data_IF_514105965179
#
_entry.id   IF_514105965179
#
_cell.length_a   1.000
_cell.length_b   1.000
_cell.length_c   1.000
_cell.angle_alpha   90.00
_cell.angle_beta   90.00
_cell.angle_gamma   90.00
#
_symmetry.space_group_name_H-M   'P 1'
#
loop_
_entity.id
_entity.type
_entity.pdbx_description
1 polymer ?
#
# COMPACT_ATOMS: atom_id res chain seq x y z
N UNK A 1 20.11 -30.39 2.17
CA UNK A 1 18.84 -30.33 1.85
C UNK A 1 17.92 -29.43 1.90
N UNK A 2 17.29 -28.61 0.64
CA UNK A 2 16.40 -27.91 0.55
C UNK A 2 15.38 -27.96 1.55
N UNK A 3 15.20 -26.67 2.12
CA UNK A 3 14.66 -26.48 3.31
C UNK A 3 12.85 -26.78 2.35
N UNK A 4 12.08 -26.35 3.37
CA UNK A 4 10.63 -26.67 2.48
C UNK A 4 10.02 -25.60 2.24
N UNK A 5 10.93 -23.97 2.88
CA UNK A 5 10.54 -22.74 2.38
C UNK A 5 10.77 -23.28 0.76
N UNK A 6 11.96 -23.89 0.22
CA UNK A 6 12.77 -23.61 -0.91
C UNK A 6 12.18 -24.45 -1.75
N UNK A 7 11.23 -25.81 -1.50
CA UNK A 7 10.41 -26.60 -2.32
C UNK A 7 9.48 -25.54 -2.61
N UNK A 8 8.59 -24.70 -1.80
CA UNK A 8 7.40 -24.08 -2.46
C UNK A 8 7.44 -22.59 -3.25
N UNK A 9 8.80 -22.08 -3.24
CA UNK A 9 8.85 -21.37 -4.32
C UNK A 9 9.12 -21.70 -5.85
N UNK A 10 9.46 -22.96 -5.65
CA UNK A 10 9.81 -23.62 -6.98
C UNK A 10 8.58 -24.37 -7.88
N UNK A 11 7.41 -24.36 -6.82
CA UNK A 11 5.99 -24.97 -7.46
C UNK A 11 5.12 -23.30 -7.83
N UNK A 12 5.72 -22.59 -8.06
CA UNK A 12 4.85 -21.20 -8.78
C UNK A 12 3.19 -20.99 -7.97
N UNK A 13 3.41 -21.43 -6.69
CA UNK A 13 2.03 -21.15 -6.17
C UNK A 13 1.40 -19.79 -6.02
N UNK A 14 2.07 -18.73 -5.81
CA UNK A 14 1.64 -17.83 -5.25
C UNK A 14 0.89 -17.26 -6.29
N UNK A 15 0.74 -17.32 -7.66
CA UNK A 15 0.39 -16.74 -8.53
C UNK A 15 -1.46 -17.26 -8.51
N UNK A 16 -1.43 -18.72 -8.49
CA UNK A 16 -2.64 -19.22 -8.40
C UNK A 16 -3.63 -18.59 -6.83
N UNK A 17 -2.75 -18.53 -5.68
CA UNK A 17 -3.18 -18.28 -4.87
C UNK A 17 -3.94 -16.91 -4.73
N UNK A 18 -2.77 -15.87 -5.06
CA UNK A 18 -3.08 -14.31 -4.96
C UNK A 18 -4.40 -14.08 -5.96
N UNK A 19 -4.70 -15.20 -7.10
CA UNK A 19 -5.76 -14.88 -8.00
C UNK A 19 -6.87 -14.83 -7.38
N UNK A 20 -6.84 -16.55 -6.59
CA UNK A 20 -8.19 -16.76 -5.81
C UNK A 20 -8.49 -15.74 -4.48
N UNK A 21 -7.25 -14.87 -4.02
CA UNK A 21 -7.67 -14.49 -2.65
C UNK A 21 -8.05 -13.45 -2.60
N UNK A 22 -7.72 -12.03 -3.77
CA UNK A 22 -7.91 -10.64 -4.58
C UNK A 22 -9.02 -10.83 -4.60
N UNK A 23 -10.50 -11.60 -5.32
CA UNK A 23 -11.28 -11.07 -5.33
C UNK A 23 -12.30 -11.13 -3.97
N UNK A 24 -11.60 -12.07 -3.26
CA UNK A 24 -12.19 -12.18 -1.81
C UNK A 24 -11.72 -10.70 -0.66
N UNK A 25 -10.72 -10.40 -0.92
CA UNK A 25 -10.63 -8.82 -0.85
C UNK A 25 -11.64 -8.00 -0.85
N UNK A 26 -12.38 -7.91 -1.60
CA UNK A 26 -12.89 -6.99 -1.99
C UNK A 26 -14.48 -7.38 -1.21
N UNK A 27 -15.19 -8.39 -0.56
CA UNK A 27 -16.27 -8.63 0.49
C UNK A 27 -16.11 -7.80 1.08
N UNK A 28 -17.20 -7.12 1.57
CA UNK A 28 -17.73 -6.30 2.66
C UNK A 28 -17.21 -7.46 4.26
N UNK A 29 -16.75 -6.08 5.06
CA UNK A 29 -16.67 -6.62 6.18
C UNK A 29 -17.64 -6.48 7.43
N UNK A 30 -17.61 -7.07 8.49
CA UNK A 30 -18.58 -6.63 9.37
C UNK A 30 -18.36 -5.32 10.30
N UNK A 31 -19.37 -4.48 10.74
CA UNK A 31 -19.06 -3.38 11.50
C UNK A 31 -17.88 -3.69 12.52
N UNK A 32 -18.25 -4.23 13.17
CA UNK A 32 -17.10 -5.28 14.06
C UNK A 32 -16.07 -5.57 13.97
N UNK A 33 -14.95 -4.49 14.35
CA UNK A 33 -13.33 -4.94 13.59
C UNK A 33 -12.89 -6.23 14.22
N UNK A 34 -13.55 -6.76 15.47
CA UNK A 34 -12.57 -8.15 16.34
C UNK A 34 -13.61 -9.19 15.52
N UNK A 35 -14.65 -9.12 14.43
CA UNK A 35 -15.14 -10.37 13.90
C UNK A 35 -14.05 -10.38 12.75
N UNK A 36 -14.42 -12.07 12.91
CA UNK A 36 -13.36 -12.91 11.01
C UNK A 36 -14.45 -12.60 10.20
N UNK A 37 -14.12 -12.13 8.85
CA UNK A 37 -14.95 -12.08 7.44
C UNK A 37 -13.73 -12.89 6.89
N UNK A 38 -14.63 -13.08 5.74
CA UNK A 38 -13.88 -13.68 4.44
C UNK A 38 -12.89 -12.93 3.68
N UNK A 39 -12.85 -11.17 3.84
CA UNK A 39 -12.43 -10.86 3.02
C UNK A 39 -10.85 -10.25 4.44
N UNK A 40 -11.05 -10.34 5.55
CA UNK A 40 -9.93 -10.54 6.40
C UNK A 40 -8.92 -11.45 6.62
N UNK A 41 -9.83 -12.67 6.44
CA UNK A 41 -9.03 -13.83 6.29
C UNK A 41 -8.38 -14.20 4.84
N UNK A 42 -8.58 -13.39 3.88
CA UNK A 42 -8.24 -13.51 2.55
C UNK A 42 -6.25 -12.43 2.66
N UNK A 43 -6.50 -11.30 3.44
CA UNK A 43 -5.53 -10.04 3.73
C UNK A 43 -4.77 -10.94 4.33
N UNK A 44 -4.64 -11.76 5.34
CA UNK A 44 -3.64 -12.25 6.21
C UNK A 44 -3.04 -13.52 5.23
N UNK A 45 -3.93 -13.90 4.79
CA UNK A 45 -3.36 -15.06 3.30
C UNK A 45 -1.93 -14.18 2.56
N UNK A 46 -2.64 -12.93 2.31
CA UNK A 46 -1.72 -12.07 1.64
C UNK A 46 -0.29 -11.71 2.28
N UNK A 47 -0.53 -11.36 3.57
CA UNK A 47 0.53 -11.21 4.41
C UNK A 47 1.50 -12.32 4.40
N UNK A 48 0.55 -13.87 4.80
CA UNK A 48 2.01 -14.86 4.56
C UNK A 48 2.01 -15.18 3.42
N UNK A 49 2.18 -14.86 2.41
CA UNK A 49 2.56 -14.74 1.32
C UNK A 49 3.83 -13.99 0.91
N UNK A 50 3.75 -12.62 1.48
CA UNK A 50 4.90 -11.47 1.08
C UNK A 50 5.49 -11.58 2.20
N UNK A 51 5.40 -12.66 3.30
CA UNK A 51 6.40 -12.72 4.24
C UNK A 51 6.88 -14.25 4.26
N UNK A 52 6.42 -14.94 3.21
CA UNK A 52 7.25 -16.77 2.95
C UNK A 52 7.78 -16.83 1.90
N UNK A 53 7.78 -15.72 0.92
CA UNK A 53 8.68 -15.97 -0.71
C UNK A 53 9.02 -14.66 -0.68
N UNK A 54 10.17 -14.64 -1.53
CA UNK A 54 10.78 -13.43 -2.13
C UNK A 54 9.53 -12.43 -3.16
N UNK A 55 9.74 -11.11 -2.40
CA UNK A 55 9.17 -9.73 -3.05
C UNK A 55 9.12 -10.23 -4.87
N UNK A 56 9.82 -10.45 -5.45
CA UNK A 56 10.23 -10.52 -6.61
C UNK A 56 9.00 -11.51 -7.24
N UNK A 57 8.26 -12.74 -6.34
CA UNK A 57 6.99 -13.65 -6.84
C UNK A 57 5.59 -13.11 -6.37
N UNK A 58 5.73 -12.27 -4.91
CA UNK A 58 4.67 -11.97 -4.68
C UNK A 58 4.39 -10.60 -5.28
N UNK A 59 5.02 -9.43 -5.02
CA UNK A 59 4.81 -7.86 -5.45
C UNK A 59 4.22 -8.09 -7.10
N UNK A 60 4.59 -8.40 -8.56
CA UNK A 60 4.10 -8.14 -10.04
C UNK A 60 2.82 -9.00 -10.23
N UNK A 61 2.73 -9.74 -8.88
CA UNK A 61 1.12 -10.25 -9.03
C UNK A 61 0.14 -9.71 -8.35
N UNK A 62 0.42 -9.39 -7.00
CA UNK A 62 -0.48 -8.49 -6.14
C UNK A 62 -1.08 -7.07 -6.79
N UNK A 63 0.65 -6.35 -7.29
CA UNK A 63 0.28 -4.76 -8.06
C UNK A 63 -0.38 -5.01 -9.38
N UNK A 64 -0.64 -5.83 -10.12
CA UNK A 64 -0.92 -6.53 -11.26
C UNK A 64 -2.65 -6.34 -11.07
N UNK A 65 -2.99 -6.74 -9.72
CA UNK A 65 -4.73 -7.10 -9.47
C UNK A 65 -5.21 -5.87 -8.72
N UNK A 66 -4.09 -4.85 -8.19
CA UNK A 66 -4.54 -3.95 -7.33
C UNK A 66 -4.53 -2.65 -8.12
N UNK A 67 -3.58 -2.65 -9.39
CA UNK A 67 -4.18 -1.38 -10.42
C UNK A 67 -4.95 -1.89 -11.73
N UNK A 68 -5.38 -3.11 -11.71
CA UNK A 68 -7.02 -3.34 -12.28
C UNK A 68 -7.98 -2.91 -11.35
N UNK A 69 -7.95 -3.30 -10.04
CA UNK A 69 -9.17 -3.18 -9.20
C UNK A 69 -9.16 -1.52 -8.88
N UNK A 70 -8.08 -0.64 -8.45
CA UNK A 70 -8.30 0.90 -8.13
C UNK A 70 -9.39 1.34 -9.37
N UNK A 71 -9.33 1.25 -10.26
CA UNK A 71 -9.87 1.86 -11.42
C UNK A 71 -11.04 0.76 -11.39
N UNK A 72 -12.17 0.29 -10.95
CA UNK A 72 -13.35 -0.18 -10.51
C UNK A 72 -14.57 0.81 -10.13
N UNK A 73 -15.19 0.67 -10.75
CA UNK A 73 -16.69 1.85 -9.83
C UNK A 73 -17.13 1.16 -8.72
N UNK A 74 -16.75 -0.07 -8.30
CA UNK A 74 -17.17 -0.52 -7.14
C UNK A 74 -16.22 -0.13 -6.13
N UNK A 75 -16.53 0.62 -5.02
CA UNK A 75 -15.87 1.30 -4.04
C UNK A 75 -15.01 -0.36 -3.21
N UNK A 76 -15.75 -1.30 -3.08
CA UNK A 76 -15.28 -3.06 -2.30
C UNK A 76 -13.95 -3.48 -3.39
N UNK A 77 -14.03 -2.99 -4.44
CA UNK A 77 -12.91 -3.30 -5.26
C UNK A 77 -11.41 -2.78 -4.86
N UNK A 78 -11.84 -1.01 -4.95
CA UNK A 78 -10.81 0.04 -4.58
C UNK A 78 -10.35 -0.57 -3.42
N UNK A 79 -11.46 -1.02 -2.26
CA UNK A 79 -11.08 -0.89 -0.85
C UNK A 79 -9.80 -2.19 -0.94
N UNK A 80 -10.32 -3.69 -1.58
CA UNK A 80 -9.67 -4.91 -1.50
C UNK A 80 -7.93 -4.47 -2.18
N UNK A 81 -8.30 -3.31 -3.10
CA UNK A 81 -7.22 -3.19 -3.73
C UNK A 81 -5.80 -2.42 -2.93
N UNK A 82 -6.62 -1.10 -1.96
CA UNK A 82 -5.74 -0.71 -1.31
C UNK A 82 -5.41 -1.60 0.38
N UNK A 83 -6.49 -2.26 0.98
CA UNK A 83 -5.80 -3.01 1.70
C UNK A 83 -4.53 -3.62 1.45
N UNK A 84 -5.02 -4.74 0.18
CA UNK A 84 -3.59 -5.49 -0.42
C UNK A 84 -2.63 -5.08 -0.67
N UNK A 85 -3.03 -3.56 -1.20
CA UNK A 85 -1.21 -2.58 -1.72
C UNK A 85 -0.41 -2.57 -0.74
N UNK A 86 -1.85 -1.92 0.78
CA UNK A 86 -1.06 -1.55 2.07
C UNK A 86 -0.05 -2.90 3.02
N UNK A 87 -0.94 -4.07 2.87
CA UNK A 87 -0.07 -5.35 3.32
C UNK A 87 1.25 -5.40 2.65
N UNK A 88 0.91 -5.20 1.07
CA UNK A 88 2.53 -6.06 0.36
C UNK A 88 3.82 -4.86 0.45
N UNK A 89 3.22 -3.69 0.67
CA UNK A 89 4.09 -2.95 0.81
C UNK A 89 4.58 -3.36 2.78
N UNK A 90 3.95 -2.92 3.75
CA UNK A 90 4.07 -2.97 4.71
C UNK A 90 5.31 -4.63 5.40
N UNK A 91 4.73 -5.38 4.56
CA UNK A 91 5.24 -6.22 4.82
C UNK A 91 6.87 -6.83 4.74
N UNK A 92 6.93 -6.38 3.31
CA UNK A 92 8.35 -6.51 2.60
C UNK A 92 8.87 -5.60 2.21
N UNK A 93 8.53 -4.01 3.24
CA UNK A 93 9.30 -2.50 3.04
C UNK A 93 10.83 -3.02 2.78
N UNK A 94 11.66 -3.35 4.18
CA UNK A 94 13.00 -2.90 3.53
C UNK A 94 13.47 -4.04 2.18
N UNK A 95 12.89 -4.82 1.76
CA UNK A 95 12.72 -5.74 0.48
C UNK A 95 12.37 -5.40 -0.67
N UNK A 96 11.87 -4.52 -0.85
CA UNK A 96 10.99 -4.01 -1.86
C UNK A 96 11.42 -2.54 -2.61
N UNK A 97 12.76 -2.00 -2.44
CA UNK A 97 13.40 -0.65 -3.06
C UNK A 97 13.61 -0.71 -4.55
N UNK A 98 13.36 -2.39 -5.07
CA UNK A 98 13.66 -2.75 -6.57
C UNK A 98 12.44 -2.20 -7.18
N UNK A 99 11.73 -3.30 -6.27
CA UNK A 99 10.15 -2.81 -7.19
C UNK A 99 9.21 -1.56 -7.17
N UNK A 100 9.37 -0.94 -5.60
CA UNK A 100 8.96 0.27 -5.36
C UNK A 100 10.09 1.46 -6.72
N UNK A 101 11.04 1.03 -6.87
CA UNK A 101 11.41 1.83 -7.95
C UNK A 101 11.02 1.69 -9.27
N UNK A 102 10.52 0.65 -9.49
CA UNK A 102 10.04 0.09 -11.28
C UNK A 102 8.79 0.20 -11.14
N UNK A 103 7.47 0.53 -10.15
CA UNK A 103 6.11 0.68 -9.73
C UNK A 103 5.54 2.18 -9.32
N UNK A 104 6.66 2.41 -8.97
CA UNK A 104 6.07 4.77 -8.58
C UNK A 104 5.39 5.20 -9.37
N UNK A 105 5.88 5.19 -10.38
CA UNK A 105 5.52 5.69 -11.77
C UNK A 105 4.04 5.74 -11.63
N UNK A 106 3.31 4.54 -11.79
CA UNK A 106 2.01 4.01 -11.85
C UNK A 106 1.20 3.85 -10.77
N UNK A 107 2.29 3.52 -8.94
CA UNK A 107 1.45 3.48 -8.01
C UNK A 107 1.19 4.82 -7.28
N UNK A 108 1.66 5.79 -7.40
CA UNK A 108 1.65 7.67 -6.87
C UNK A 108 0.38 7.88 -7.43
N UNK A 109 0.38 8.26 -8.55
CA UNK A 109 -1.21 8.72 -9.24
C UNK A 109 -2.29 8.11 -8.64
N UNK A 110 -2.21 6.90 -8.50
CA UNK A 110 -3.33 5.88 -7.80
C UNK A 110 -3.40 5.73 -6.63
N UNK A 111 -2.62 5.99 -6.10
CA UNK A 111 -2.75 5.57 -4.44
C UNK A 111 -2.66 7.49 -4.02
N UNK A 112 -2.22 8.61 -4.67
CA UNK A 112 -3.00 10.01 -4.62
C UNK A 112 -4.68 10.23 -4.93
N UNK A 113 -5.43 9.76 -5.91
CA UNK A 113 -5.85 9.42 -6.02
C UNK A 113 -7.36 9.05 -4.86
N UNK A 114 -6.31 7.63 -4.74
CA UNK A 114 -7.02 6.97 -3.26
C UNK A 114 -7.45 7.97 -1.82
N UNK A 115 -6.58 8.85 -1.90
CA UNK A 115 -6.38 9.73 -0.50
C UNK A 115 -7.42 10.75 -0.65
N UNK A 116 -8.64 10.54 -1.55
CA UNK A 116 -9.28 11.94 -1.84
C UNK A 116 -10.96 10.60 -1.84
N UNK A 117 -11.05 9.89 -1.59
CA UNK A 117 -11.71 8.55 -1.85
C UNK A 117 -12.91 9.13 -0.66
N UNK A 118 -14.30 8.90 -1.31
CA UNK A 118 -15.27 9.13 -0.67
C UNK A 118 -15.30 8.30 1.20
N UNK A 119 -14.94 7.05 0.80
CA UNK A 119 -14.66 6.09 1.48
C UNK A 119 -13.50 6.61 2.99
N UNK A 120 -13.57 6.53 4.18
CA UNK A 120 -12.48 6.82 5.08
C UNK A 120 -11.16 5.66 5.08
N UNK A 121 -12.07 4.82 5.05
CA UNK A 121 -11.40 3.25 5.40
C UNK A 121 -10.47 3.30 4.40
N UNK A 122 -10.86 3.97 2.86
CA UNK A 122 -10.09 3.58 1.41
C UNK A 122 -8.78 4.46 2.00
N UNK A 123 -9.32 5.79 2.05
CA UNK A 123 -8.19 7.02 2.55
C UNK A 123 -7.19 6.90 3.44
N UNK A 124 -7.85 6.10 4.65
CA UNK A 124 -6.31 5.32 5.53
C UNK A 124 -5.64 4.56 5.05
N UNK A 125 -6.40 3.88 4.49
CA UNK A 125 -5.05 2.56 3.53
C UNK A 125 -4.31 3.13 2.31
N UNK A 126 -4.64 4.44 1.97
CA UNK A 126 -4.30 4.84 0.68
C UNK A 126 -3.36 6.20 1.28
N UNK A 127 -2.92 6.84 2.51
CA UNK A 127 -2.20 7.26 3.35
C UNK A 127 -0.99 6.08 3.53
N UNK A 128 -1.53 5.05 4.74
CA UNK A 128 -0.61 3.50 4.80
C UNK A 128 0.06 3.67 3.55
N UNK A 129 -0.02 3.38 2.64
CA UNK A 129 0.46 2.61 1.58
C UNK A 129 1.70 4.15 0.61
N UNK A 130 1.40 5.22 0.90
CA UNK A 130 2.00 6.87 0.53
C UNK A 130 2.88 6.56 1.91
N UNK A 131 2.65 6.32 2.93
CA UNK A 131 4.09 6.41 3.96
C UNK A 131 4.94 5.35 4.00
N UNK A 132 4.34 4.23 3.76
CA UNK A 132 5.07 3.05 3.11
C UNK A 132 6.15 3.29 1.64
N UNK A 133 5.18 3.45 0.68
CA UNK A 133 6.11 3.83 -0.42
C UNK A 133 7.32 4.51 0.01
N UNK A 134 6.87 5.76 0.82
CA UNK A 134 7.99 7.10 1.00
C UNK A 134 9.48 6.23 1.39
N UNK A 135 9.29 5.41 2.38
CA UNK A 135 10.40 4.91 3.00
C UNK A 135 11.00 3.94 1.99
N UNK A 136 10.29 3.51 1.14
CA UNK A 136 11.16 2.86 0.07
C UNK A 136 11.63 3.39 -1.44
N UNK A 137 11.15 4.65 -1.55
CA UNK A 137 11.59 5.40 -2.78
C UNK A 137 12.68 6.20 -3.09
N UNK A 138 13.99 6.38 -1.68
CA UNK A 138 14.56 7.31 -1.83
C UNK A 138 14.74 8.60 -2.79
N UNK A 139 15.42 9.14 -3.34
CA UNK A 139 15.32 9.72 -4.17
C UNK A 139 14.46 10.44 -5.36
N UNK A 140 13.87 9.03 -5.60
CA UNK A 140 12.49 9.47 -6.25
C UNK A 140 11.67 10.08 -6.27
N UNK A 141 11.51 9.74 -4.13
CA UNK A 141 10.37 10.70 -3.47
C UNK A 141 10.71 12.33 -4.05
N UNK A 142 11.91 13.16 -4.09
CA UNK A 142 11.46 14.43 -4.83
C UNK A 142 11.01 14.88 -5.70
N UNK A 143 10.42 13.87 -6.89
CA UNK A 143 9.92 14.29 -8.13
C UNK A 143 8.20 14.65 -7.48
N UNK A 144 8.05 14.27 -6.71
CA UNK A 144 6.87 13.87 -5.55
C UNK A 144 6.58 14.66 -4.59
N UNK A 145 7.37 15.56 -4.15
CA UNK A 145 7.66 16.20 -2.92
C UNK A 145 6.44 17.66 -2.90
N UNK A 146 6.44 18.53 -3.77
CA UNK A 146 5.49 19.17 -3.66
C UNK A 146 3.87 18.57 -3.37
N UNK A 147 3.54 17.44 -4.51
CA UNK A 147 2.52 16.92 -4.05
C UNK A 147 1.96 15.94 -2.88
N UNK A 148 3.28 15.61 -2.61
CA UNK A 148 3.08 14.98 -1.26
C UNK A 148 2.74 15.91 -0.35
N UNK A 149 3.14 16.84 0.26
CA UNK A 149 3.10 18.12 0.76
C UNK A 149 1.90 18.48 0.81
N UNK A 150 1.46 19.16 -0.13
CA UNK A 150 -0.26 19.25 -0.55
C UNK A 150 -0.98 18.80 0.18
N UNK A 151 -0.84 17.28 -0.74
CA UNK A 151 -1.98 16.50 -0.01
C UNK A 151 -1.91 16.02 1.76
N UNK A 152 -0.92 15.68 1.99
CA UNK A 152 -0.26 15.33 3.25
C UNK A 152 -1.48 16.45 4.35
N UNK A 153 -0.86 17.83 4.06
CA UNK A 153 -1.09 18.78 5.04
C UNK A 153 -2.43 19.20 4.86
N UNK A 154 -3.14 18.59 3.71
CA UNK A 154 -4.81 18.77 3.78
C UNK A 154 -5.51 17.59 4.28
N UNK A 155 -4.93 16.75 4.28
CA UNK A 155 -5.36 15.65 5.36
C UNK A 155 -5.21 15.94 6.25
N UNK A 156 -4.17 16.53 7.24
CA UNK A 156 -4.03 16.84 8.86
C UNK A 156 -5.30 18.09 9.18
N UNK A 157 -5.11 18.97 7.96
CA UNK A 157 -6.48 19.93 8.69
C UNK A 157 -7.64 19.30 8.64
N UNK A 158 -7.69 18.10 7.23
CA UNK A 158 -9.35 18.40 6.51
C UNK A 158 -9.44 16.76 6.99
N UNK A 159 -8.85 16.28 6.59
CA UNK A 159 -9.20 14.54 6.49
C UNK A 159 -9.78 14.08 7.91
N UNK A 160 -10.09 12.95 7.79
CA UNK A 160 -11.05 12.03 9.14
C UNK A 160 -9.85 12.12 9.68
N UNK A 161 -10.22 11.91 11.49
CA UNK A 161 -9.23 11.60 12.59
C UNK A 161 -8.58 10.76 12.62
N UNK A 162 -9.08 9.53 12.25
CA UNK A 162 -8.14 8.41 12.07
C UNK A 162 -6.73 8.01 11.11
N UNK A 163 -7.03 9.43 10.25
CA UNK A 163 -6.22 9.40 8.92
C UNK A 163 -5.05 10.44 9.33
N UNK A 164 -5.18 11.31 10.22
CA UNK A 164 -4.41 12.66 10.55
C UNK A 164 -3.08 11.98 11.29
N UNK A 165 -2.86 10.92 12.35
CA UNK A 165 -0.96 10.39 12.53
C UNK A 165 -0.86 10.27 11.19
N UNK A 166 -1.41 9.14 10.64
CA UNK A 166 -0.71 8.43 9.67
C UNK A 166 -0.42 9.66 8.32
N UNK A 167 -1.17 10.50 8.48
CA UNK A 167 -0.41 11.89 7.47
C UNK A 167 0.60 12.53 8.12
N UNK A 168 0.51 12.47 9.42
CA UNK A 168 1.78 13.29 9.78
C UNK A 168 2.96 12.21 9.95
N UNK A 169 2.87 10.93 10.19
CA UNK A 169 4.31 10.01 10.12
C UNK A 169 4.79 9.99 8.61
N UNK A 170 3.82 10.06 7.60
CA UNK A 170 4.13 10.52 6.04
C UNK A 170 4.91 11.50 5.51
N UNK A 171 4.28 12.83 6.43
CA UNK A 171 5.31 13.73 6.42
C UNK A 171 6.78 13.69 6.83
N UNK A 172 6.66 12.78 7.99
CA UNK A 172 7.79 12.54 8.85
C UNK A 172 8.71 11.90 7.78
N UNK A 173 8.35 10.54 6.90
CA UNK A 173 9.11 9.69 5.77
C UNK A 173 9.15 10.67 4.86
N UNK A 174 8.74 11.73 4.36
CA UNK A 174 8.97 12.96 3.37
C UNK A 174 10.33 13.75 3.50
N UNK A 175 10.10 14.04 4.83
CA UNK A 175 11.25 14.71 5.29
C UNK A 175 12.35 14.07 5.44
N UNK A 176 12.50 13.05 5.99
CA UNK A 176 13.33 12.06 6.04
C UNK A 176 14.16 11.78 4.55
N UNK A 177 13.37 11.40 3.66
CA UNK A 177 13.68 11.09 2.28
C UNK A 177 14.15 12.18 1.46
N UNK A 178 13.70 13.47 1.76
CA UNK A 178 14.05 14.52 0.69
C UNK A 178 15.38 15.47 1.38
N UNK A 179 15.66 15.34 2.79
CA UNK A 179 16.59 16.42 3.22
C UNK A 179 16.82 17.83 3.37
N UNK A 180 17.70 18.43 2.56
CA UNK A 180 17.64 19.71 2.49
C UNK A 180 16.36 20.60 1.49
N UNK A 181 16.00 19.35 0.40
CA UNK A 181 14.63 19.58 -0.64
C UNK A 181 13.29 20.23 0.47
N UNK A 182 13.52 19.27 1.64
CA UNK A 182 12.26 19.36 2.71
C UNK A 182 11.87 21.00 2.98
N UNK A 183 13.29 21.90 2.92
CA UNK A 183 13.45 23.24 3.46
C UNK A 183 12.66 24.40 3.38
N UNK A 184 11.47 24.29 2.07
CA UNK A 184 10.87 25.10 1.90
C UNK A 184 9.17 25.12 2.78
N UNK A 185 9.10 23.76 3.19
CA UNK A 185 7.82 23.34 4.13
C UNK A 185 8.43 23.40 5.56
N UNK A 186 9.16 24.36 6.44
CA UNK A 186 9.66 24.70 7.43
C UNK A 186 9.24 26.17 8.24
N UNK A 187 8.92 27.06 6.97
CA UNK A 187 8.75 28.09 7.03
C UNK A 187 7.67 29.05 6.64
N UNK A 188 6.29 27.88 7.32
CA UNK A 188 4.64 28.24 6.98
C UNK A 188 4.50 28.29 8.66
#
# INVERSE_FOLDING_TARGET
MCSKRGRLQKLKIVKPLVDRVMPITAQEDPEDEEEDSPSRVALRVLNVLSTSFPPQQVFPVVIAHVLQYMQNSDPMFRKGAMLSLAIVLFTALYELDEEVARYHEKLMPMIFSMTSDSNPTIVKYATNALDCILESMGDASLAYLPQLMERLVALLESGPTEVKPIALSAIGSAAHSSGEAFAPYFNE
#
